data_IF_571584673109
#
_entry.id   IF_571584673109
#
_cell.length_a   1.000
_cell.length_b   1.000
_cell.length_c   1.000
_cell.angle_alpha   90.00
_cell.angle_beta   90.00
_cell.angle_gamma   90.00
#
_symmetry.space_group_name_H-M   'P 1'
#
loop_
_entity.id
_entity.type
_entity.pdbx_description
1 polymer ?
#
# COMPACT_ATOMS: atom_id res chain seq x y z
N UNK A 1 5.83 19.97 -3.30
CA UNK A 1 4.77 18.60 -3.39
C UNK A 1 3.20 18.98 -3.22
N UNK A 2 2.30 18.27 -4.12
CA UNK A 2 0.95 18.28 -3.80
C UNK A 2 0.08 17.81 -2.96
N UNK A 3 -0.68 18.19 -2.32
CA UNK A 3 -1.40 17.36 -1.69
C UNK A 3 -2.91 17.18 -2.02
N UNK A 4 -3.42 16.06 -1.43
CA UNK A 4 -4.98 15.60 -2.39
C UNK A 4 -6.03 14.69 -0.29
N UNK A 5 -6.88 15.26 -0.63
CA UNK A 5 -7.96 14.57 0.23
C UNK A 5 -7.97 13.38 0.14
N UNK A 6 -7.97 11.83 0.91
CA UNK A 6 -8.06 10.33 0.30
C UNK A 6 -9.34 10.12 0.41
N UNK A 7 -9.99 10.46 -0.70
CA UNK A 7 -11.30 9.87 -1.08
C UNK A 7 -12.24 10.33 -0.09
N UNK A 8 -13.50 9.63 0.75
CA UNK A 8 -14.42 10.20 1.90
C UNK A 8 -13.72 10.69 3.25
N UNK A 9 -12.44 10.35 3.06
CA UNK A 9 -11.78 10.85 4.57
C UNK A 9 -11.27 12.03 4.63
N UNK A 10 -11.04 12.36 5.81
CA UNK A 10 -10.39 13.54 6.37
C UNK A 10 -8.93 13.65 6.38
N UNK A 11 -8.18 12.64 6.28
CA UNK A 11 -6.77 12.12 5.36
C UNK A 11 -6.35 12.97 4.84
N UNK A 12 -5.53 14.29 4.93
CA UNK A 12 -4.58 15.01 3.58
C UNK A 12 -3.72 14.08 3.51
N UNK A 13 -3.10 13.50 2.41
CA UNK A 13 -1.66 12.95 1.49
C UNK A 13 -1.26 13.34 0.75
N UNK A 14 0.16 13.57 0.58
CA UNK A 14 1.03 13.48 -0.95
C UNK A 14 0.80 12.96 -1.65
N UNK A 15 0.23 13.68 -2.70
CA UNK A 15 0.44 12.41 -4.23
C UNK A 15 1.32 11.27 -4.46
N UNK A 16 2.61 11.76 -3.67
CA UNK A 16 3.10 10.19 -3.60
C UNK A 16 3.34 10.06 -2.38
N UNK A 17 3.07 8.74 -1.60
CA UNK A 17 3.69 8.29 -0.61
C UNK A 17 4.74 7.16 -1.05
N UNK A 18 5.31 6.55 0.59
CA UNK A 18 6.18 5.96 0.47
C UNK A 18 6.00 4.36 0.51
N UNK A 19 6.14 3.53 -0.08
CA UNK A 19 5.86 2.31 0.06
C UNK A 19 7.16 1.33 0.69
N UNK A 20 7.16 0.56 1.97
CA UNK A 20 7.45 0.45 2.88
C UNK A 20 8.46 -0.88 2.91
N UNK A 21 8.08 -2.30 1.80
CA UNK A 21 7.96 -3.22 1.51
C UNK A 21 9.67 -3.57 1.93
N UNK A 22 10.34 -2.60 0.84
CA UNK A 22 12.03 -2.83 0.85
C UNK A 22 12.56 -2.51 2.05
N UNK A 23 12.12 -1.20 2.74
CA UNK A 23 12.75 -1.32 4.04
C UNK A 23 12.40 -2.53 5.14
N UNK A 24 11.52 -3.34 4.89
CA UNK A 24 10.98 -4.84 5.62
C UNK A 24 12.10 -5.90 5.22
N UNK A 25 12.61 -5.70 4.04
CA UNK A 25 12.98 -7.11 3.40
C UNK A 25 14.68 -6.53 3.04
N UNK A 26 15.20 -6.01 3.03
CA UNK A 26 16.51 -5.08 2.64
C UNK A 26 17.24 -4.97 4.24
N UNK A 27 16.87 -4.63 4.80
CA UNK A 27 17.26 -4.18 6.01
C UNK A 27 17.11 -4.88 7.23
N UNK A 28 17.85 -4.95 8.65
CA UNK A 28 17.74 -5.74 9.69
C UNK A 28 17.04 -4.55 10.83
N UNK A 29 16.66 -5.13 11.78
CA UNK A 29 16.42 -4.38 13.04
C UNK A 29 17.26 -3.99 13.35
N UNK A 30 18.66 -3.88 13.16
CA UNK A 30 19.79 -3.20 13.70
C UNK A 30 20.37 -2.00 12.81
N UNK A 31 19.37 -1.43 11.32
CA UNK A 31 20.03 -0.47 10.48
C UNK A 31 18.65 0.51 10.35
N UNK A 32 18.40 1.10 11.57
CA UNK A 32 17.40 2.29 12.05
C UNK A 32 17.88 3.68 11.88
N UNK A 33 19.22 3.51 12.08
CA UNK A 33 20.06 4.91 11.08
C UNK A 33 19.71 4.79 9.73
N UNK A 34 20.08 3.92 8.75
CA UNK A 34 19.51 3.72 7.51
C UNK A 34 18.04 4.15 7.06
N UNK A 35 17.31 3.40 8.00
CA UNK A 35 15.69 3.51 8.21
C UNK A 35 15.13 4.87 7.90
N UNK A 36 15.81 5.14 9.19
CA UNK A 36 15.77 6.70 9.34
C UNK A 36 16.15 7.66 8.60
N UNK A 37 17.51 7.90 8.13
CA UNK A 37 18.04 8.03 6.69
C UNK A 37 16.90 8.73 5.73
N UNK A 38 16.27 7.50 4.93
CA UNK A 38 15.24 7.38 4.00
C UNK A 38 13.99 7.76 3.95
N UNK A 39 13.89 8.20 5.68
CA UNK A 39 11.94 7.88 6.28
C UNK A 39 12.41 9.50 6.40
N UNK A 40 13.03 10.09 7.16
CA UNK A 40 12.98 11.68 7.35
C UNK A 40 13.49 12.12 6.10
N UNK A 41 14.32 12.44 4.84
CA UNK A 41 14.37 12.45 3.56
C UNK A 41 13.15 12.44 2.87
N UNK A 42 12.55 11.53 3.00
CA UNK A 42 10.86 11.60 2.52
C UNK A 42 9.68 12.83 2.91
N UNK A 43 9.89 12.81 4.26
CA UNK A 43 9.26 13.77 5.16
C UNK A 43 9.56 14.75 5.02
N UNK A 44 10.90 15.10 5.23
CA UNK A 44 11.14 16.49 4.86
C UNK A 44 11.56 16.67 3.43
N UNK A 45 11.26 16.09 2.11
CA UNK A 45 10.70 16.23 0.89
C UNK A 45 8.99 16.41 0.81
N UNK A 46 8.25 16.43 1.48
CA UNK A 46 7.38 17.17 1.91
C UNK A 46 6.06 15.30 1.66
N UNK A 47 6.56 14.24 1.57
CA UNK A 47 5.49 13.04 1.70
C UNK A 47 4.98 12.75 3.51
N UNK A 48 3.76 12.55 2.85
CA UNK A 48 3.05 12.40 4.46
C UNK A 48 2.34 11.39 4.48
N UNK A 49 2.42 10.07 3.34
CA UNK A 49 2.01 9.00 3.87
C UNK A 49 2.73 8.26 3.63
N UNK A 50 2.65 7.01 4.62
CA UNK A 50 3.47 5.97 4.88
C UNK A 50 3.19 4.66 4.77
N UNK A 51 3.42 3.56 3.95
CA UNK A 51 2.57 2.36 3.78
C UNK A 51 3.43 1.51 4.05
N UNK A 52 3.55 0.55 5.29
CA UNK A 52 4.02 -0.66 5.69
C UNK A 52 2.54 -1.96 5.92
N UNK A 53 3.40 -2.92 6.38
CA UNK A 53 2.40 -4.11 6.66
C UNK A 53 3.09 -4.92 7.72
N UNK A 54 1.96 -5.59 8.67
CA UNK A 54 2.41 -6.40 9.11
C UNK A 54 3.69 -7.76 9.35
N UNK A 55 3.51 -8.18 7.42
CA UNK A 55 4.18 -9.50 7.00
C UNK A 55 4.94 -9.22 6.67
N UNK A 56 5.87 -7.57 6.40
CA UNK A 56 7.11 -7.07 5.89
C UNK A 56 8.17 -6.96 7.11
N UNK A 57 8.68 -8.09 7.57
CA UNK A 57 9.39 -8.48 8.23
C UNK A 57 9.68 -7.20 9.63
N UNK A 58 10.79 -6.54 9.17
CA UNK A 58 11.31 -5.55 10.10
C UNK A 58 10.91 -4.04 10.00
N UNK A 59 10.02 -4.20 8.93
CA UNK A 59 9.66 -2.68 8.37
C UNK A 59 8.84 -1.86 9.68
N UNK A 60 7.92 -2.71 10.49
CA UNK A 60 7.19 -1.70 11.14
C UNK A 60 8.07 -1.27 12.42
N UNK A 61 8.72 -2.14 12.74
CA UNK A 61 9.60 -1.71 14.03
C UNK A 61 10.31 -1.07 13.50
N UNK A 62 11.18 -0.69 12.01
CA UNK A 62 11.85 0.39 11.94
C UNK A 62 11.38 1.80 11.90
N UNK A 63 10.16 1.73 11.14
CA UNK A 63 8.97 2.86 11.09
C UNK A 63 9.09 3.69 12.33
N UNK A 64 8.75 2.39 13.74
CA UNK A 64 8.17 3.25 14.89
C UNK A 64 9.33 3.82 15.07
N UNK A 65 10.57 3.24 15.44
CA UNK A 65 11.91 3.45 16.28
C UNK A 65 12.54 4.86 15.40
N UNK A 66 12.27 4.71 13.82
CA UNK A 66 12.76 5.55 13.15
C UNK A 66 12.58 7.04 13.10
N UNK A 67 10.92 7.34 12.85
CA UNK A 67 9.85 7.85 13.03
C UNK A 67 8.88 8.80 13.64
N UNK A 68 8.68 7.12 14.80
CA UNK A 68 7.83 7.78 15.75
C UNK A 68 7.72 8.61 16.22
N UNK A 69 8.55 9.42 16.44
CA UNK A 69 8.93 10.76 17.06
C UNK A 69 8.09 11.98 16.11
N UNK A 70 8.18 11.59 15.05
CA UNK A 70 7.44 12.77 13.67
C UNK A 70 6.05 12.11 13.75
N UNK A 71 5.04 11.43 14.63
CA UNK A 71 4.12 10.55 13.86
C UNK A 71 2.93 11.71 13.76
N UNK A 72 2.39 12.63 14.15
CA UNK A 72 1.47 13.64 13.72
C UNK A 72 1.56 14.13 12.26
N UNK A 73 3.20 14.44 12.01
CA UNK A 73 3.19 14.71 10.51
C UNK A 73 3.15 13.94 9.61
N UNK A 74 2.75 12.81 9.73
CA UNK A 74 2.17 11.68 8.25
C UNK A 74 1.02 10.75 8.83
N UNK A 75 0.25 10.52 7.78
CA UNK A 75 -0.68 9.57 7.77
C UNK A 75 0.40 7.99 7.96
N UNK A 76 -0.10 7.51 8.62
CA UNK A 76 0.44 6.12 9.05
C UNK A 76 -0.64 5.02 8.15
N UNK A 77 -0.03 3.94 7.52
CA UNK A 77 -0.73 2.88 6.30
C UNK A 77 -0.34 1.70 7.28
N UNK A 78 -0.93 0.38 7.51
CA UNK A 78 -0.07 -0.96 7.76
C UNK A 78 -1.52 -1.63 7.46
N UNK A 79 -0.76 -2.76 7.20
CA UNK A 79 -2.08 -3.85 6.61
C UNK A 79 -2.26 -5.48 8.10
N UNK A 80 -2.87 -5.61 7.70
CA UNK A 80 -3.10 -7.30 8.16
C UNK A 80 -3.87 -8.23 7.65
N UNK A 81 -3.97 -9.54 8.42
CA UNK A 81 -4.09 -10.75 7.73
C UNK A 81 -3.10 -11.97 7.35
N UNK A 82 -1.93 -11.85 7.73
CA UNK A 82 -0.84 -12.85 7.29
C UNK A 82 -0.81 -13.36 8.86
N UNK A 83 -0.50 -14.61 8.71
CA UNK A 83 0.26 -15.14 9.73
C UNK A 83 1.64 -14.80 9.30
N UNK A 84 2.00 -14.03 10.62
CA UNK A 84 3.74 -13.64 10.80
C UNK A 84 4.06 -13.41 12.31
N UNK A 85 5.81 -13.68 11.62
CA UNK A 85 6.71 -13.37 13.63
C UNK A 85 6.11 -14.19 13.98
N UNK A 86 6.14 -15.14 14.07
CA UNK A 86 5.96 -16.74 15.24
C UNK A 86 4.46 -16.80 15.54
N UNK A 87 3.63 -16.03 15.05
CA UNK A 87 2.02 -15.99 15.10
C UNK A 87 1.65 -17.38 14.50
N UNK A 88 0.65 -17.96 15.85
CA UNK A 88 0.58 -19.45 15.72
C UNK A 88 -1.18 -19.02 15.62
N UNK A 89 -1.74 -19.31 14.39
CA UNK A 89 -3.15 -19.00 13.40
C UNK A 89 -3.62 -19.37 12.27
N UNK A 90 -4.46 -19.13 11.66
CA UNK A 90 -4.95 -19.15 10.55
C UNK A 90 -5.16 -17.34 9.70
N UNK A 91 -4.94 -17.75 8.93
CA UNK A 91 -4.69 -16.16 8.18
C UNK A 91 -6.18 -15.94 7.93
N UNK A 92 -6.31 -14.39 7.84
CA UNK A 92 -7.59 -14.08 7.26
C UNK A 92 -8.87 -14.37 8.39
N UNK A 93 -8.66 -14.78 9.49
CA UNK A 93 -9.19 -15.19 10.65
C UNK A 93 -9.70 -13.61 11.36
N UNK A 94 -10.85 -13.55 11.69
CA UNK A 94 -11.21 -12.45 13.00
C UNK A 94 -10.22 -12.24 13.95
N UNK A 95 -10.18 -13.19 14.92
CA UNK A 95 -8.85 -13.18 15.79
C UNK A 95 -7.17 -12.73 14.98
N UNK A 96 -7.02 -13.71 14.11
CA UNK A 96 -5.71 -12.86 13.13
C UNK A 96 -5.36 -11.85 12.59
N UNK A 97 -6.77 -10.88 12.34
CA UNK A 97 -7.04 -9.46 12.27
C UNK A 97 -6.76 -8.65 13.20
N UNK A 98 -7.62 -8.93 14.55
CA UNK A 98 -7.61 -8.00 15.91
C UNK A 98 -5.47 -8.50 16.44
N UNK A 99 -5.28 -9.55 16.87
CA UNK A 99 -4.66 -9.73 17.17
C UNK A 99 -3.36 -9.20 16.30
N UNK A 100 -3.19 -8.85 14.94
CA UNK A 100 -2.63 -8.48 14.09
C UNK A 100 -2.03 -7.08 14.29
N UNK A 101 -3.50 -6.49 14.64
CA UNK A 101 -3.24 -4.65 14.90
C UNK A 101 -3.06 -4.76 15.98
N UNK A 102 -2.83 -5.37 16.88
CA UNK A 102 -2.69 -5.22 18.13
C UNK A 102 -0.96 -5.24 18.27
N UNK A 103 -0.37 -6.05 17.16
CA UNK A 103 1.18 -5.92 17.12
C UNK A 103 1.93 -5.38 16.41
N UNK A 104 1.15 -4.87 15.71
CA UNK A 104 1.41 -3.74 14.54
C UNK A 104 1.63 -2.26 15.41
N UNK A 105 0.43 -2.12 16.62
CA UNK A 105 0.29 -0.94 17.37
C UNK A 105 2.03 -0.67 18.21
N UNK A 106 2.21 -2.33 18.95
CA UNK A 106 3.16 -2.39 19.47
C UNK A 106 4.31 -2.21 18.56
N UNK A 107 4.77 -2.77 17.52
CA UNK A 107 6.17 -2.53 16.74
C UNK A 107 6.30 -0.74 16.61
N UNK A 108 5.17 -0.55 15.92
CA UNK A 108 5.06 0.86 15.16
C UNK A 108 4.94 1.89 16.27
N UNK A 109 4.84 1.69 18.05
CA UNK A 109 5.23 2.58 19.07
C UNK A 109 4.24 3.38 18.84
N UNK A 110 2.92 3.20 18.55
CA UNK A 110 1.91 3.84 18.89
C UNK A 110 0.65 3.33 19.22
N UNK A 111 -0.49 4.40 19.52
CA UNK A 111 -1.71 3.41 19.91
C UNK A 111 -2.85 3.39 19.11
N UNK A 112 -2.19 4.59 17.84
CA UNK A 112 -3.22 4.25 16.64
C UNK A 112 -2.18 3.89 15.77
N UNK A 113 -3.06 3.72 14.07
CA UNK A 113 -3.06 4.21 12.74
C UNK A 113 -4.22 5.15 12.26
N UNK A 114 -3.61 5.40 11.09
CA UNK A 114 -4.30 6.45 10.21
C UNK A 114 -5.69 5.14 9.49
N UNK A 115 -4.83 4.33 8.97
CA UNK A 115 -5.55 3.42 7.54
C UNK A 115 -5.04 2.42 8.50
N UNK A 116 -6.24 0.84 8.52
CA UNK A 116 -5.33 -0.45 8.59
C UNK A 116 -6.22 -1.10 7.24
N UNK A 117 -5.33 -1.74 6.51
CA UNK A 117 -6.21 -2.49 5.40
C UNK A 117 -5.88 -4.40 5.23
N UNK A 118 -6.97 -4.94 5.05
CA UNK A 118 -7.23 -6.34 4.94
C UNK A 118 -5.91 -6.52 3.30
N UNK A 119 -4.89 -7.34 3.83
CA UNK A 119 -3.87 -7.72 2.82
C UNK A 119 -4.18 -8.94 2.26
N UNK A 120 -4.73 -8.92 1.12
CA UNK A 120 -5.15 -9.42 0.14
C UNK A 120 -5.98 -10.45 0.09
N UNK A 121 -6.67 -10.45 1.12
CA UNK A 121 -7.67 -12.20 1.01
C UNK A 121 -8.55 -11.79 -0.21
N UNK A 122 -8.91 -13.21 -0.62
CA UNK A 122 -9.92 -13.93 -1.44
C UNK A 122 -11.29 -13.54 -1.78
N UNK A 123 -12.04 -13.31 -2.09
CA UNK A 123 -13.41 -13.16 -2.86
C UNK A 123 -14.16 -14.47 -1.16
N UNK A 124 -13.65 -15.39 -1.03
CA UNK A 124 -14.15 -16.50 -0.37
C UNK A 124 -13.95 -16.05 1.00
N UNK A 125 -13.32 -14.83 1.36
CA UNK A 125 -12.97 -14.71 2.93
C UNK A 125 -13.65 -13.65 3.26
N UNK A 126 -13.69 -12.62 1.94
CA UNK A 126 -14.35 -11.59 2.25
C UNK A 126 -16.32 -11.88 2.66
N UNK A 127 -16.35 -12.60 1.36
CA UNK A 127 -17.75 -12.82 1.77
C UNK A 127 -18.28 -13.26 2.84
N UNK A 128 -17.39 -13.97 3.87
CA UNK A 128 -17.54 -14.49 5.21
C UNK A 128 -17.83 -13.35 6.21
N UNK A 129 -17.70 -12.03 5.87
CA UNK A 129 -17.78 -10.61 6.63
C UNK A 129 -16.92 -10.52 7.77
N UNK A 130 -16.78 -11.06 8.21
CA UNK A 130 -16.13 -11.91 9.95
C UNK A 130 -14.86 -10.68 10.06
N UNK A 131 -13.62 -11.26 8.79
CA UNK A 131 -12.53 -9.71 8.68
C UNK A 131 -12.72 -8.67 8.51
N UNK A 132 -13.99 -7.82 8.03
CA UNK A 132 -14.24 -6.63 7.67
C UNK A 132 -14.80 -6.37 8.96
N UNK A 133 -15.88 -6.68 9.77
CA UNK A 133 -16.15 -6.83 10.93
C UNK A 133 -14.82 -6.60 12.43
N UNK A 134 -14.40 -7.34 11.98
CA UNK A 134 -12.61 -7.28 12.70
C UNK A 134 -11.99 -6.19 12.60
N UNK A 135 -12.07 -5.26 11.35
CA UNK A 135 -11.59 -4.12 11.27
C UNK A 135 -12.26 -3.06 11.69
N UNK A 136 -13.47 -3.28 11.34
CA UNK A 136 -14.49 -2.28 12.27
C UNK A 136 -14.62 -2.22 13.43
N UNK A 137 -14.51 -3.31 14.20
CA UNK A 137 -14.20 -3.24 15.60
C UNK A 137 -13.28 -2.42 15.99
N UNK A 138 -12.19 -3.10 15.21
CA UNK A 138 -11.22 -2.22 15.66
C UNK A 138 -10.89 -0.52 15.11
N UNK A 139 -11.70 -0.17 14.15
CA UNK A 139 -12.04 1.07 14.44
C UNK A 139 -12.54 1.69 15.74
N UNK A 140 -14.14 0.79 15.94
CA UNK A 140 -14.79 1.28 16.98
C UNK A 140 -13.87 1.61 18.26
N UNK A 141 -12.60 0.59 18.90
CA UNK A 141 -11.65 0.29 19.70
C UNK A 141 -10.84 1.70 19.64
N UNK A 142 -10.94 2.61 18.74
CA UNK A 142 -9.69 3.36 18.05
C UNK A 142 -8.59 3.20 17.65
N UNK A 143 -8.15 1.95 16.87
CA UNK A 143 -6.78 1.53 16.95
C UNK A 143 -6.34 2.02 15.53
N UNK A 144 -7.87 2.45 14.58
CA UNK A 144 -7.46 2.63 13.19
C UNK A 144 -8.98 3.83 12.90
N UNK A 145 -8.23 5.29 12.11
CA UNK A 145 -9.26 5.70 11.78
C UNK A 145 -10.30 5.32 10.67
N UNK A 146 -9.37 4.84 9.24
CA UNK A 146 -10.20 4.00 8.55
C UNK A 146 -10.19 2.91 8.27
N UNK A 147 -10.52 2.28 7.49
CA UNK A 147 -10.27 0.84 6.87
C UNK A 147 -10.42 0.44 5.55
N UNK A 148 -9.38 0.02 5.14
CA UNK A 148 -9.05 -0.43 3.31
C UNK A 148 -9.20 -2.37 3.26
N UNK A 149 -9.26 -1.93 1.67
CA UNK A 149 -8.80 -3.36 1.19
C UNK A 149 -7.33 -3.19 -0.03
N UNK A 150 -6.47 -3.96 0.80
CA UNK A 150 -5.16 -3.48 -0.36
C UNK A 150 -4.83 -5.51 -0.94
N UNK A 151 -5.66 -5.41 -2.34
CA UNK A 151 -5.59 -6.23 -3.34
C UNK A 151 -5.80 -5.85 -4.72
N UNK A 152 -6.03 -7.05 -5.70
CA UNK A 152 -6.57 -6.54 -6.99
C UNK A 152 -6.97 -7.76 -7.26
N UNK A 153 -7.88 -7.51 -8.65
CA UNK A 153 -8.60 -8.36 -9.77
C UNK A 153 -9.89 -8.35 -9.01
N UNK A 154 -10.97 -9.55 -8.87
CA UNK A 154 -12.20 -10.28 -8.30
C UNK A 154 -12.38 -9.63 -7.06
N UNK A 155 -11.02 -9.94 -6.54
CA UNK A 155 -11.27 -9.54 -4.70
C UNK A 155 -11.00 -8.19 -4.77
N UNK A 156 -10.58 -7.31 -5.03
CA UNK A 156 -10.60 -5.60 -5.69
C UNK A 156 -11.71 -5.62 -6.09
N UNK A 157 -12.67 -6.26 -6.90
CA UNK A 157 -13.86 -5.49 -7.22
C UNK A 157 -14.97 -5.88 -6.35
N UNK A 158 -14.81 -6.95 -5.98
CA UNK A 158 -15.75 -7.49 -4.78
C UNK A 158 -15.78 -6.69 -3.68
N UNK A 159 -14.87 -6.47 -2.81
CA UNK A 159 -13.87 -5.35 -1.83
C UNK A 159 -14.60 -3.69 -2.19
N UNK A 160 -14.45 -3.70 -3.62
CA UNK A 160 -15.26 -2.21 -4.25
C UNK A 160 -16.63 -2.42 -3.89
N UNK A 161 -17.43 -3.50 -4.67
CA UNK A 161 -19.00 -4.03 -4.57
C UNK A 161 -19.17 -3.65 -2.77
N UNK A 162 -19.23 -4.47 -2.20
CA UNK A 162 -19.41 -4.35 -0.87
C UNK A 162 -19.40 -3.12 -0.22
N UNK A 163 -18.62 -1.90 -0.32
CA UNK A 163 -18.95 -0.56 0.34
C UNK A 163 -18.60 0.23 1.29
N UNK A 164 -17.84 -1.57 2.23
CA UNK A 164 -17.35 -0.77 3.89
C UNK A 164 -16.10 -0.20 3.85
N UNK A 165 -15.13 -0.46 2.86
CA UNK A 165 -13.84 -0.09 2.46
C UNK A 165 -13.86 1.64 2.68
N UNK A 166 -12.97 2.68 3.32
CA UNK A 166 -12.86 4.07 2.92
C UNK A 166 -11.32 3.85 1.98
N UNK A 167 -10.83 3.02 2.04
CA UNK A 167 -9.95 3.12 0.46
C UNK A 167 -9.56 1.56 -0.09
N UNK A 168 -9.08 1.82 -1.57
CA UNK A 168 -8.68 0.88 -2.21
C UNK A 168 -7.14 0.27 -2.74
N UNK A 169 -6.41 -0.04 -2.17
CA UNK A 169 -5.28 -0.09 -2.47
C UNK A 169 -4.73 -1.37 -3.62
N UNK A 170 -4.54 -0.81 -4.85
CA UNK A 170 -4.76 -1.66 -6.32
C UNK A 170 -3.09 -1.88 -6.99
N UNK A 171 -3.14 -2.40 -8.00
CA UNK A 171 -1.36 -2.42 -8.56
C UNK A 171 -2.33 -1.64 -9.80
N UNK A 172 -1.74 -0.61 -10.51
CA UNK A 172 -1.81 0.17 -11.80
C UNK A 172 -0.44 0.93 -12.13
N UNK A 173 0.24 0.43 -13.04
CA UNK A 173 0.71 1.52 -13.74
C UNK A 173 0.99 1.48 -15.00
N UNK A 174 1.97 1.52 -15.57
CA UNK A 174 2.47 2.26 -17.62
C UNK A 174 1.89 0.65 -18.10
N UNK A 175 2.19 -0.32 -17.73
CA UNK A 175 2.39 -1.43 -18.43
C UNK A 175 0.90 -2.41 -17.72
N UNK A 176 0.37 -1.78 -16.50
CA UNK A 176 -0.75 -2.92 -16.27
C UNK A 176 -1.61 -1.83 -15.99
N UNK A 177 -2.38 -1.35 -16.78
CA UNK A 177 -4.15 -0.37 -16.83
C UNK A 177 -5.46 -1.21 -16.58
N UNK A 178 -5.47 -2.75 -16.42
CA UNK A 178 -6.76 -3.13 -15.95
C UNK A 178 -7.01 -2.09 -15.14
N UNK A 179 -6.68 -2.12 -13.78
CA UNK A 179 -7.59 -1.20 -12.75
C UNK A 179 -8.56 -0.21 -12.99
N UNK A 180 -7.57 0.93 -14.13
CA UNK A 180 -8.12 2.29 -15.08
C UNK A 180 -9.43 1.75 -15.57
N UNK A 181 -10.03 0.60 -15.94
CA UNK A 181 -11.11 0.19 -16.84
C UNK A 181 -11.72 -0.74 -15.61
N UNK A 182 -11.90 -1.31 -14.50
CA UNK A 182 -12.28 -2.27 -14.11
C UNK A 182 -12.57 -1.45 -12.41
N UNK A 183 -11.78 -1.00 -12.19
CA UNK A 183 -12.54 -0.73 -10.80
C UNK A 183 -12.04 0.88 -10.64
N UNK A 184 -11.54 1.63 -11.07
CA UNK A 184 -11.69 2.64 -10.50
C UNK A 184 -12.38 3.92 -10.81
N UNK A 185 -13.66 3.79 -11.57
CA UNK A 185 -14.91 4.63 -11.87
C UNK A 185 -15.44 3.60 -10.39
N UNK A 186 -15.81 2.36 -10.37
CA UNK A 186 -17.00 2.00 -9.23
C UNK A 186 -16.12 2.69 -8.11
N UNK A 187 -14.50 2.43 -7.88
CA UNK A 187 -14.54 3.23 -6.35
C UNK A 187 -14.42 4.48 -6.62
N UNK A 188 -14.64 5.15 -7.62
CA UNK A 188 -15.29 6.79 -7.01
C UNK A 188 -16.45 6.94 -6.77
N UNK A 189 -17.05 6.20 -7.71
CA UNK A 189 -18.50 6.57 -7.36
C UNK A 189 -18.87 6.12 -5.54
N UNK A 190 -18.48 5.12 -4.99
CA UNK A 190 -18.36 5.31 -3.47
C UNK A 190 -17.80 6.09 -2.95
N UNK A 191 -17.07 6.71 -3.34
CA UNK A 191 -15.71 7.32 -2.58
C UNK A 191 -14.48 7.00 -1.82
N UNK A 192 -14.53 5.96 -2.57
CA UNK A 192 -13.10 5.36 -1.93
C UNK A 192 -12.10 6.36 -2.41
N UNK A 193 -11.03 6.07 -1.40
CA UNK A 193 -9.90 6.45 -1.68
C UNK A 193 -9.12 5.41 -2.40
N UNK A 194 -7.84 5.88 -3.57
CA UNK A 194 -7.28 5.22 -4.23
C UNK A 194 -6.01 5.04 -4.17
N UNK A 195 -5.64 4.21 -3.67
CA UNK A 195 -4.08 4.15 -3.12
C UNK A 195 -3.37 2.98 -4.21
N UNK A 196 -2.16 3.46 -5.40
CA UNK A 196 -1.51 3.00 -6.34
C UNK A 196 -0.69 2.15 -5.96
N UNK A 197 -0.47 0.52 -6.00
CA UNK A 197 1.15 0.12 -5.17
C UNK A 197 1.30 -0.12 -7.06
N UNK A 198 3.28 -0.39 -6.37
CA UNK A 198 3.80 -0.72 -8.06
C UNK A 198 3.75 0.08 -9.08
N UNK A 199 3.59 1.64 -8.37
CA UNK A 199 3.47 2.51 -9.68
C UNK A 199 4.64 2.65 -10.94
N UNK A 200 5.83 2.13 -10.71
CA UNK A 200 7.01 1.88 -11.29
C UNK A 200 6.72 1.14 -12.09
N UNK A 201 5.78 -0.03 -12.19
CA UNK A 201 6.04 -1.37 -12.30
C UNK A 201 7.08 -2.50 -12.13
N UNK A 202 7.66 -1.91 -10.70
CA UNK A 202 8.78 -2.47 -10.20
C UNK A 202 10.15 -2.09 -11.09
N UNK A 203 10.16 -1.02 -12.01
CA UNK A 203 11.33 -0.58 -12.94
C UNK A 203 11.42 -1.28 -14.44
N UNK A 204 10.25 -2.22 -14.52
CA UNK A 204 10.40 -3.13 -15.58
C UNK A 204 10.73 -2.10 -16.99
N UNK A 205 10.07 -0.87 -17.32
CA UNK A 205 9.85 0.35 -18.02
C UNK A 205 11.30 0.04 -18.57
N UNK A 206 11.70 0.14 -20.00
CA UNK A 206 12.84 0.36 -20.17
C UNK A 206 14.10 -0.27 -19.61
N UNK A 207 14.12 -1.78 -18.72
CA UNK A 207 15.06 -2.30 -18.33
C UNK A 207 15.25 -3.52 -19.61
N UNK A 208 16.86 -3.50 -19.77
CA UNK A 208 17.20 -4.85 -20.62
C UNK A 208 17.12 -6.41 -20.17
N UNK A 209 16.29 -6.07 -18.73
CA UNK A 209 16.19 -7.54 -18.42
C UNK A 209 14.69 -7.36 -17.18
N UNK A 210 13.97 -7.96 -16.87
CA UNK A 210 13.34 -8.03 -15.71
C UNK A 210 13.96 -7.61 -14.45
N UNK A 211 13.55 -6.75 -13.54
CA UNK A 211 14.53 -6.41 -12.77
C UNK A 211 14.17 -7.16 -11.34
N UNK A 212 13.22 -8.02 -11.41
CA UNK A 212 12.90 -8.89 -10.59
C UNK A 212 12.07 -10.45 -10.36
N UNK A 213 12.31 -11.10 -9.72
CA UNK A 213 11.25 -12.61 -10.42
C UNK A 213 9.34 -11.87 -9.79
N UNK A 214 9.21 -11.22 -9.72
CA UNK A 214 8.23 -10.18 -9.24
C UNK A 214 7.72 -9.03 -10.40
N UNK A 215 8.69 -8.91 -11.16
CA UNK A 215 8.71 -8.30 -12.46
C UNK A 215 8.43 -8.57 -13.92
N UNK A 216 8.48 -10.01 -14.19
CA UNK A 216 8.98 -10.70 -14.80
C UNK A 216 7.82 -10.40 -15.65
N UNK A 217 6.13 -10.28 -15.48
CA UNK A 217 4.96 -10.00 -16.00
C UNK A 217 4.99 -9.00 -16.81
N UNK A 218 5.68 -7.64 -16.25
CA UNK A 218 5.46 -6.46 -16.27
C UNK A 218 6.54 -6.17 -17.22
N UNK A 219 7.44 -6.79 -17.06
CA UNK A 219 8.59 -6.40 -18.04
C UNK A 219 8.36 -6.91 -19.89
N UNK A 220 7.21 -8.05 -19.54
CA UNK A 220 7.14 -8.61 -20.95
C UNK A 220 6.07 -7.91 -21.27
N UNK A 221 5.67 -7.08 -20.86
CA UNK A 221 4.41 -6.36 -21.56
C UNK A 221 4.88 -4.66 -21.55
N UNK A 222 6.01 -4.73 -20.97
CA UNK A 222 6.85 -3.65 -21.27
C UNK A 222 7.65 -3.62 -22.47
N UNK A 223 8.17 -4.91 -23.14
CA UNK A 223 8.89 -5.07 -24.15
C UNK A 223 7.64 -4.96 -25.14
N UNK A 224 6.45 -5.49 -25.16
CA UNK A 224 5.16 -5.41 -26.01
C UNK A 224 4.81 -4.09 -26.23
N UNK A 225 4.59 -3.51 -25.21
CA UNK A 225 4.59 -1.91 -25.77
C UNK A 225 5.68 -1.04 -26.44
N UNK A 226 6.94 -1.49 -25.68
CA UNK A 226 8.29 -0.02 -26.74
C UNK A 226 7.96 -1.07 -27.88
N UNK A 227 7.79 -2.11 -28.41
CA UNK A 227 7.38 -3.01 -29.73
C UNK A 227 6.76 -1.72 -30.67
N UNK A 228 5.55 -1.64 -30.12
CA UNK A 228 4.72 -0.32 -30.69
C UNK A 228 4.91 1.01 -31.51
N UNK A 229 6.00 1.22 -30.72
CA UNK A 229 6.97 2.57 -31.20
C UNK A 229 7.38 3.15 -30.12
N UNK A 230 8.27 4.61 -30.28
CA UNK A 230 8.69 5.63 -29.48
C UNK A 230 7.23 6.17 -28.59
N UNK A 231 7.20 6.69 -27.27
CA UNK A 231 6.23 7.84 -26.83
C UNK A 231 7.31 8.97 -27.20
N UNK A 232 5.81 9.76 -27.77
CA UNK A 232 6.46 11.22 -28.32
C UNK A 232 6.50 12.25 -26.78
N UNK A 233 7.70 12.77 -26.91
CA UNK A 233 8.08 13.56 -25.43
C UNK A 233 8.23 12.84 -24.24
N UNK A 234 8.36 11.87 -24.63
CA UNK A 234 8.70 11.27 -22.72
C UNK A 234 9.80 11.62 -22.62
N UNK A 235 10.06 11.96 -21.00
CA UNK A 235 10.92 11.85 -20.46
C UNK A 235 12.02 10.94 -20.42
N UNK A 236 13.12 11.28 -20.56
CA UNK A 236 14.63 10.40 -20.77
C UNK A 236 14.31 9.24 -19.31
N UNK A 237 14.15 9.74 -18.38
CA UNK A 237 14.02 9.07 -16.83
C UNK A 237 13.06 8.43 -17.05
N UNK A 238 13.22 7.12 -17.45
CA UNK A 238 11.88 6.06 -17.22
C UNK A 238 11.29 5.88 -15.92
N UNK A 239 12.02 6.08 -14.99
CA UNK A 239 11.08 6.08 -13.32
C UNK A 239 10.03 7.12 -13.30
N UNK A 240 10.37 8.41 -14.06
CA UNK A 240 9.77 9.73 -13.92
C UNK A 240 8.79 9.49 -14.83
N UNK A 241 8.93 8.88 -16.37
CA UNK A 241 7.63 8.51 -17.44
C UNK A 241 6.75 7.84 -16.53
N UNK A 242 6.90 6.52 -16.00
CA UNK A 242 6.35 5.62 -15.22
C UNK A 242 5.64 6.41 -14.16
N UNK A 243 6.20 6.89 -13.60
CA UNK A 243 5.54 8.11 -11.92
C UNK A 243 4.48 9.30 -12.61
N UNK A 244 4.75 10.08 -13.96
CA UNK A 244 4.43 10.87 -14.19
C UNK A 244 3.01 9.92 -15.01
N UNK A 245 3.22 9.27 -15.86
CA UNK A 245 1.56 8.16 -16.35
C UNK A 245 0.71 8.05 -15.46
N UNK A 246 1.62 7.23 -13.64
CA UNK A 246 0.47 7.00 -12.90
C UNK A 246 -0.32 8.34 -11.85
N UNK A 247 0.43 9.32 -11.86
CA UNK A 247 0.03 10.56 -11.40
C UNK A 247 -0.82 11.24 -12.48
N UNK A 248 -0.65 11.08 -13.97
CA UNK A 248 -1.92 12.08 -14.52
C UNK A 248 -2.96 11.97 -14.13
#
# INVERSE_FOLDING_TARGET
MDYRTLGRTDLVVSRLGAGLSEIGYELTRHDVAEAGRVLNAALDGGITFLDTAACYNVSEELVGRAVGHRRDEFVLATKAGHVTGGYRGEPWTRRTILDSIDRSLERLQTDHVDLVQLHSCGVDILARGEVIEALEDARRAGKTRYIGYSGDNAAAQWAVADGRFDTLQTSYNLVDQAARRTLFDQAKAQGMGIIVKRPIANGAWGAASAPSTYAGQYWERAQQLQALGELPAAPHNRIWLALAFVLA
#
